data_IF_310739391385
#
_entry.id   IF_310739391385
#
_cell.length_a   1.000
_cell.length_b   1.000
_cell.length_c   1.000
_cell.angle_alpha   90.00
_cell.angle_beta   90.00
_cell.angle_gamma   90.00
#
_symmetry.space_group_name_H-M   'P 1'
#
loop_
_entity.id
_entity.type
_entity.pdbx_description
1 polymer ?
#
# COMPACT_ATOMS: atom_id res chain seq x y z
N UNK A 1 -42.14 29.73 -21.83
CA UNK A 1 -41.91 29.75 -20.13
C UNK A 1 -41.87 28.22 -19.98
N UNK A 2 -40.31 27.38 -19.71
CA UNK A 2 -40.46 25.81 -20.33
C UNK A 2 -39.43 25.85 -18.77
N UNK A 3 -40.33 24.86 -18.28
CA UNK A 3 -39.63 24.03 -16.61
C UNK A 3 -38.76 23.34 -16.81
N UNK A 4 -37.85 23.67 -15.72
CA UNK A 4 -36.43 22.69 -15.56
C UNK A 4 -36.68 21.67 -15.62
N UNK A 5 -36.35 20.41 -16.14
CA UNK A 5 -36.52 19.10 -15.90
C UNK A 5 -35.89 18.75 -14.70
N UNK A 6 -36.69 18.19 -14.11
CA UNK A 6 -35.93 17.87 -12.50
C UNK A 6 -34.66 16.78 -12.81
N UNK A 7 -33.47 16.65 -12.90
CA UNK A 7 -32.27 16.39 -11.97
C UNK A 7 -32.83 15.12 -11.54
N UNK A 8 -33.29 13.73 -11.76
CA UNK A 8 -33.27 12.72 -10.70
C UNK A 8 -32.70 12.85 -9.98
N UNK A 9 -33.10 13.04 -8.60
CA UNK A 9 -32.26 13.67 -7.23
C UNK A 9 -31.24 11.98 -7.14
N UNK A 10 -30.04 12.12 -7.19
CA UNK A 10 -29.05 11.12 -6.17
C UNK A 10 -29.27 11.58 -5.07
N UNK A 11 -29.44 10.36 -3.89
CA UNK A 11 -29.80 10.08 -2.18
C UNK A 11 -28.68 10.25 -2.16
N UNK A 12 -28.15 10.83 -0.97
CA UNK A 12 -27.08 11.03 -0.61
C UNK A 12 -26.72 9.54 0.31
N UNK A 13 -25.72 9.38 0.22
CA UNK A 13 -25.30 8.08 1.13
C UNK A 13 -24.85 7.81 2.92
N UNK A 14 -26.03 7.31 3.29
CA UNK A 14 -26.15 7.06 4.51
C UNK A 14 -25.07 6.88 5.24
N UNK A 15 -23.52 6.48 4.82
CA UNK A 15 -22.43 6.63 5.30
C UNK A 15 -20.99 6.52 4.39
N UNK A 16 -20.37 7.23 4.78
CA UNK A 16 -18.67 6.39 3.97
C UNK A 16 -17.30 6.62 4.97
N UNK A 17 -17.02 5.13 4.60
CA UNK A 17 -15.71 4.95 5.06
C UNK A 17 -14.51 5.45 4.54
N UNK A 18 -13.35 5.62 5.24
CA UNK A 18 -12.04 6.58 4.46
C UNK A 18 -11.05 5.36 5.19
N UNK A 19 -10.30 5.10 4.03
CA UNK A 19 -8.94 4.75 4.19
C UNK A 19 -8.62 5.33 4.68
N UNK A 20 -7.35 5.34 6.18
CA UNK A 20 -6.43 6.08 6.19
C UNK A 20 -5.36 5.83 5.64
N UNK A 21 -4.13 5.33 5.05
CA UNK A 21 -3.19 5.41 4.29
C UNK A 21 -3.35 5.89 3.06
N UNK A 22 -2.88 6.55 2.62
CA UNK A 22 -2.62 7.17 1.09
C UNK A 22 -4.02 8.41 0.71
N UNK A 23 -5.32 8.13 2.15
CA UNK A 23 -6.19 8.50 1.91
C UNK A 23 -6.76 9.69 3.01
N UNK A 24 -6.28 9.61 4.02
CA UNK A 24 -5.83 10.71 5.53
C UNK A 24 -4.91 11.42 5.34
N UNK A 25 -3.81 10.24 5.43
CA UNK A 25 -2.74 10.78 5.76
C UNK A 25 -1.60 10.01 4.51
N UNK A 26 -0.53 11.17 4.41
CA UNK A 26 0.41 10.29 3.16
C UNK A 26 1.72 9.76 3.94
N UNK A 27 1.37 8.17 4.26
CA UNK A 27 2.27 7.84 5.17
C UNK A 27 2.95 6.77 3.80
N UNK A 28 2.00 6.58 2.46
CA UNK A 28 2.64 5.33 1.60
C UNK A 28 3.89 5.87 0.91
N UNK A 29 4.34 7.02 1.32
CA UNK A 29 5.84 7.66 1.02
C UNK A 29 6.53 7.25 2.04
N UNK A 30 6.74 6.94 3.18
CA UNK A 30 6.97 6.60 4.25
C UNK A 30 7.19 5.24 4.38
N UNK A 31 6.59 4.22 4.07
CA UNK A 31 6.15 2.99 3.60
C UNK A 31 7.00 2.37 2.52
N UNK A 32 6.79 3.35 1.36
CA UNK A 32 7.79 3.00 0.08
C UNK A 32 9.34 3.00 0.50
N UNK A 33 9.68 4.23 1.50
CA UNK A 33 11.29 4.44 2.01
C UNK A 33 11.73 3.27 2.59
N UNK A 34 10.87 2.82 3.51
CA UNK A 34 11.05 2.06 4.50
C UNK A 34 11.31 0.72 3.82
N UNK A 35 10.45 -0.15 2.88
CA UNK A 35 10.26 -1.34 2.36
C UNK A 35 11.43 -1.52 1.20
N UNK A 36 12.12 -0.27 0.36
CA UNK A 36 13.35 0.45 -0.16
C UNK A 36 14.68 -0.01 0.47
N UNK A 37 14.37 0.41 2.36
CA UNK A 37 15.65 -0.05 2.71
C UNK A 37 15.64 -1.63 3.18
N UNK A 38 14.51 -1.86 3.53
CA UNK A 38 15.08 -3.50 4.15
C UNK A 38 14.96 -4.19 2.62
N UNK A 39 14.49 -3.87 1.35
CA UNK A 39 14.90 -4.76 0.15
C UNK A 39 16.18 -4.62 0.32
N UNK A 40 16.84 -2.91 0.23
CA UNK A 40 18.20 -3.30 0.05
C UNK A 40 19.28 -3.86 0.87
N UNK A 41 18.83 -4.18 1.56
CA UNK A 41 19.57 -4.42 3.18
C UNK A 41 19.12 -5.87 2.86
N UNK A 42 18.58 -6.78 2.02
CA UNK A 42 18.69 -7.85 1.25
C UNK A 42 19.06 -8.36 -0.14
N UNK A 43 19.69 -7.34 -0.78
CA UNK A 43 20.26 -7.47 -2.08
C UNK A 43 18.98 -6.75 -3.52
N UNK A 44 18.09 -6.48 -2.88
CA UNK A 44 16.97 -6.25 -4.43
C UNK A 44 17.35 -4.56 -3.74
N UNK A 45 16.72 -4.28 -5.36
CA UNK A 45 16.48 -2.90 -5.43
C UNK A 45 14.93 -3.03 -5.71
N UNK A 46 13.91 -1.96 -5.43
CA UNK A 46 12.76 -1.72 -5.21
C UNK A 46 12.67 -0.95 -6.77
N UNK A 47 11.73 -1.15 -7.18
CA UNK A 47 11.41 -0.64 -8.60
C UNK A 47 9.64 -0.23 -8.69
N UNK A 48 9.42 -0.09 -9.74
CA UNK A 48 8.13 0.23 -9.95
C UNK A 48 7.15 -1.26 -10.49
N UNK A 49 8.03 -1.88 -10.57
CA UNK A 49 7.41 -3.61 -11.06
C UNK A 49 7.10 -4.14 -9.47
N UNK A 50 7.29 -3.26 -8.56
CA UNK A 50 7.18 -4.08 -7.32
C UNK A 50 5.81 -3.30 -6.41
N UNK A 51 6.03 -2.21 -6.78
CA UNK A 51 4.66 -1.46 -6.11
C UNK A 51 3.54 -2.37 -5.96
N UNK A 52 2.75 -2.62 -7.12
CA UNK A 52 1.79 -3.48 -6.62
C UNK A 52 1.86 -4.44 -5.60
N UNK A 53 2.39 -4.95 -5.10
CA UNK A 53 3.04 -6.18 -4.56
C UNK A 53 3.42 -5.28 -2.66
N UNK A 54 3.86 -4.02 -2.76
CA UNK A 54 4.16 -3.21 -1.51
C UNK A 54 3.38 -2.33 -1.02
N UNK A 55 2.99 -1.11 -1.95
CA UNK A 55 1.99 -0.29 -1.70
C UNK A 55 0.58 -0.23 -1.16
N UNK A 56 -0.15 -0.16 -0.02
CA UNK A 56 -1.58 -0.25 0.13
C UNK A 56 -1.65 -1.91 1.14
N UNK A 57 -0.21 -3.22 0.93
CA UNK A 57 -0.48 -4.35 1.34
C UNK A 57 -0.05 -4.72 3.25
N UNK A 58 -0.54 -5.72 3.44
CA UNK A 58 -0.04 -5.91 4.44
C UNK A 58 1.01 -6.37 4.58
N UNK A 59 1.82 -5.87 5.97
CA UNK A 59 3.11 -5.97 6.31
C UNK A 59 3.61 -7.69 5.62
N UNK A 60 2.92 -8.37 6.11
CA UNK A 60 2.88 -10.08 6.05
C UNK A 60 3.33 -10.39 4.35
N UNK A 61 2.21 -9.86 3.52
CA UNK A 61 2.54 -9.65 2.35
C UNK A 61 3.49 -9.41 1.27
N UNK A 62 3.87 -7.96 2.01
CA UNK A 62 4.84 -7.53 1.15
C UNK A 62 6.08 -8.33 1.53
N UNK A 63 6.10 -8.68 3.13
CA UNK A 63 7.49 -9.39 3.55
C UNK A 63 7.26 -10.91 2.46
N UNK A 64 6.32 -11.34 2.45
CA UNK A 64 6.34 -12.29 1.36
C UNK A 64 6.70 -12.72 -0.49
N UNK A 65 6.73 -10.97 -0.75
CA UNK A 65 7.02 -10.32 -1.93
C UNK A 65 8.87 -10.28 -1.80
N UNK A 66 8.63 -9.64 -0.76
CA UNK A 66 10.64 -9.27 -0.58
C UNK A 66 11.48 -10.81 -0.82
N UNK A 67 11.17 -11.85 -0.02
CA UNK A 67 11.30 -13.17 0.10
C UNK A 67 11.46 -13.80 -1.29
N UNK A 68 10.66 -13.67 -1.99
CA UNK A 68 10.45 -14.30 -3.36
C UNK A 68 11.45 -13.72 -4.17
N UNK A 69 11.46 -12.41 -4.15
CA UNK A 69 12.45 -11.62 -4.87
C UNK A 69 13.94 -11.71 -5.02
N UNK A 70 13.58 -11.77 -3.85
CA UNK A 70 15.25 -12.60 -2.78
C UNK A 70 15.75 -13.66 -2.89
N UNK A 71 15.38 -14.32 -3.97
CA UNK A 71 15.63 -16.04 -3.40
C UNK A 71 16.27 -16.46 -2.04
N UNK A 72 14.97 -16.25 -1.07
CA UNK A 72 15.10 -16.39 0.51
C UNK A 72 15.64 -15.80 1.27
N UNK A 73 17.01 -14.87 0.82
CA UNK A 73 17.83 -14.06 1.50
C UNK A 73 17.29 -13.96 2.94
N UNK A 74 16.06 -13.62 3.04
CA UNK A 74 15.09 -13.01 4.46
C UNK A 74 15.10 -14.35 5.51
N UNK A 75 15.32 -15.54 5.50
CA UNK A 75 15.35 -16.51 6.54
C UNK A 75 17.22 -16.15 7.02
N UNK A 76 17.95 -15.42 6.83
CA UNK A 76 19.11 -15.29 7.52
C UNK A 76 19.16 -14.09 8.14
N UNK A 77 17.94 -13.07 8.44
CA UNK A 77 17.97 -11.85 9.10
C UNK A 77 17.47 -12.46 10.72
N UNK A 78 18.19 -11.38 11.66
CA UNK A 78 17.75 -11.47 13.08
C UNK A 78 16.56 -11.00 12.90
N UNK A 79 15.94 -11.94 13.74
CA UNK A 79 14.69 -11.66 13.95
C UNK A 79 14.35 -10.33 15.03
N UNK A 80 13.31 -9.85 14.86
CA UNK A 80 13.40 -8.88 15.80
C UNK A 80 12.52 -9.48 16.97
N UNK A 81 13.14 -9.29 18.41
CA UNK A 81 12.43 -9.71 19.53
C UNK A 81 11.28 -8.62 20.01
N UNK A 82 10.17 -9.73 20.23
CA UNK A 82 8.86 -9.32 20.57
C UNK A 82 9.13 -8.40 22.06
#
# INVERSE_FOLDING_TARGET
MTAPGAAGGMTPPAAVLLDMDGTLVDTEVLWWETAHEVAAGLGHRLSDADAPEVVGRAVADTAAHLIEVTDGAAAELPRVAA
#
